data_IF_674129476974
#
_entry.id   IF_674129476974
#
_cell.length_a   1.000
_cell.length_b   1.000
_cell.length_c   1.000
_cell.angle_alpha   90.00
_cell.angle_beta   90.00
_cell.angle_gamma   90.00
#
_symmetry.space_group_name_H-M   'P 1'
#
loop_
_entity.id
_entity.type
_entity.pdbx_description
1 polymer ?
#
# COMPACT_ATOMS: atom_id res chain seq x y z
N UNK A 1 11.79 0.44 20.72
CA UNK A 1 11.55 0.51 18.68
C UNK A 1 11.23 -1.27 18.50
N UNK A 2 10.61 -1.34 17.48
CA UNK A 2 10.25 -2.67 16.93
C UNK A 2 11.60 -3.16 16.30
N UNK A 3 12.42 -4.52 16.64
CA UNK A 3 13.58 -5.07 16.02
C UNK A 3 12.96 -4.99 14.49
N UNK A 4 11.62 -5.27 14.37
CA UNK A 4 11.17 -5.91 12.61
C UNK A 4 11.34 -4.85 11.86
N UNK A 5 11.65 -5.86 10.40
CA UNK A 5 10.69 -4.35 9.38
C UNK A 5 12.31 -4.20 8.71
N UNK A 6 14.01 -4.36 8.92
CA UNK A 6 14.94 -3.95 8.20
C UNK A 6 15.40 -4.22 6.89
N UNK A 7 14.97 -2.84 5.81
CA UNK A 7 16.06 -3.58 4.57
C UNK A 7 17.36 -3.44 4.70
N UNK A 8 18.50 -4.80 4.65
CA UNK A 8 19.56 -4.67 5.11
C UNK A 8 20.31 -4.53 3.53
N UNK A 9 20.30 -4.91 2.20
CA UNK A 9 20.53 -4.51 1.20
C UNK A 9 19.90 -3.88 0.08
N UNK A 10 19.49 -2.70 -0.53
CA UNK A 10 18.46 -2.36 -1.09
C UNK A 10 19.28 -2.60 -2.54
N UNK A 11 19.86 -3.24 -2.96
CA UNK A 11 20.19 -3.85 -4.12
C UNK A 11 18.96 -4.99 -4.20
N UNK A 12 18.62 -5.98 -3.28
CA UNK A 12 18.14 -7.16 -3.61
C UNK A 12 16.37 -7.06 -3.59
N UNK A 13 15.44 -7.49 -4.52
CA UNK A 13 14.38 -7.62 -4.03
C UNK A 13 14.03 -7.87 -2.88
N UNK A 14 13.00 -7.35 -1.77
CA UNK A 14 12.57 -7.48 -0.55
C UNK A 14 10.77 -7.90 -0.54
N UNK A 15 10.79 -8.99 0.19
CA UNK A 15 9.22 -9.69 0.61
C UNK A 15 8.84 -8.55 1.58
N UNK A 16 7.67 -7.95 1.44
CA UNK A 16 7.01 -7.13 2.37
C UNK A 16 5.73 -6.84 2.68
N UNK A 17 5.26 -7.26 3.68
CA UNK A 17 4.03 -7.01 4.04
C UNK A 17 2.97 -6.12 4.75
N UNK A 18 2.09 -5.38 4.23
CA UNK A 18 1.20 -4.48 5.59
C UNK A 18 0.01 -4.68 5.35
N UNK A 19 -0.21 -4.56 6.51
CA UNK A 19 -2.31 -4.16 7.04
C UNK A 19 -2.96 -3.38 7.34
N UNK A 20 -3.80 -3.17 7.12
CA UNK A 20 -4.75 -1.94 7.44
C UNK A 20 -5.24 -1.89 8.99
N UNK A 21 -5.20 -0.72 9.92
CA UNK A 21 -5.30 -1.00 11.03
C UNK A 21 -6.71 -1.74 11.54
N UNK A 22 -6.31 -2.72 12.84
CA UNK A 22 -7.44 -3.95 13.28
C UNK A 22 -7.77 -4.41 12.14
N UNK A 23 -7.11 -4.76 11.13
CA UNK A 23 -7.38 -5.77 10.59
C UNK A 23 -8.60 -6.05 9.38
N UNK A 24 -9.34 -4.25 9.55
CA UNK A 24 -10.20 -4.39 8.94
C UNK A 24 -10.36 -4.65 7.33
N UNK A 25 -11.49 -4.98 6.75
CA UNK A 25 -11.38 -5.47 5.33
C UNK A 25 -11.81 -4.16 4.82
N UNK A 26 -10.97 -3.59 3.86
CA UNK A 26 -10.87 -2.02 3.04
C UNK A 26 -10.76 -2.69 1.80
N UNK A 27 -10.08 -3.49 1.55
CA UNK A 27 -10.17 -3.79 0.40
C UNK A 27 -11.52 -4.60 -0.04
N UNK A 28 -12.62 -4.68 -0.65
CA UNK A 28 -13.64 -5.30 -0.43
C UNK A 28 -14.83 -4.95 -1.58
N UNK A 29 -13.65 -4.12 -2.13
CA UNK A 29 -14.59 -3.10 -3.21
C UNK A 29 -13.82 -2.66 -4.91
N UNK A 30 -14.13 -2.81 -5.92
CA UNK A 30 -13.17 -2.69 -7.08
C UNK A 30 -12.62 -1.18 -6.97
N UNK A 31 -13.23 -0.03 -6.65
CA UNK A 31 -12.99 0.81 -6.36
C UNK A 31 -11.49 0.85 -5.18
N UNK A 32 -11.55 0.19 -4.50
CA UNK A 32 -10.14 0.17 -3.20
C UNK A 32 -9.39 -0.44 -4.13
N UNK A 33 -9.46 -1.19 -4.50
CA UNK A 33 -8.25 -2.14 -5.57
C UNK A 33 -7.91 -1.07 -6.19
N UNK A 34 -8.70 -0.34 -7.01
CA UNK A 34 -8.05 0.41 -7.62
C UNK A 34 -6.79 1.53 -7.40
N UNK A 35 -7.60 2.31 -6.13
CA UNK A 35 -6.67 3.30 -5.71
C UNK A 35 -5.22 2.93 -5.21
N UNK A 36 -5.35 1.48 -4.53
CA UNK A 36 -3.89 0.71 -4.15
C UNK A 36 -3.37 0.89 -5.57
N UNK A 37 -3.70 -0.09 -6.35
CA UNK A 37 -3.03 -0.22 -7.53
C UNK A 37 -2.51 1.17 -8.21
N UNK A 38 -3.27 2.44 -8.70
CA UNK A 38 -3.23 3.45 -8.79
C UNK A 38 -1.97 3.97 -8.01
N UNK A 39 -2.10 4.54 -6.65
CA UNK A 39 -0.94 4.20 -5.52
C UNK A 39 0.62 3.62 -6.30
N UNK A 40 0.49 2.77 -6.40
CA UNK A 40 1.73 1.47 -6.65
C UNK A 40 2.06 1.74 -8.03
N UNK A 41 1.50 2.10 -8.92
CA UNK A 41 2.01 2.33 -10.47
C UNK A 41 2.29 4.12 -10.33
N UNK A 42 1.56 4.98 -9.23
CA UNK A 42 2.58 6.60 -9.28
C UNK A 42 4.06 6.12 -8.65
N UNK A 43 3.78 5.23 -8.11
CA UNK A 43 5.00 5.03 -7.09
C UNK A 43 6.03 4.36 -8.17
N UNK A 44 5.72 3.38 -8.79
CA UNK A 44 6.68 3.33 -9.84
C UNK A 44 7.43 4.51 -10.88
N UNK A 45 6.23 5.17 -11.64
CA UNK A 45 6.68 5.87 -12.69
C UNK A 45 7.35 7.11 -11.74
N UNK A 46 6.91 7.68 -10.97
CA UNK A 46 7.62 9.06 -10.55
C UNK A 46 8.36 8.71 -9.35
N UNK A 47 8.46 7.40 -8.39
CA UNK A 47 9.62 7.17 -7.31
C UNK A 47 10.83 6.39 -7.91
N UNK A 48 10.47 5.31 -8.72
CA UNK A 48 11.61 4.48 -9.30
C UNK A 48 11.36 3.48 -8.44
N UNK A 49 10.19 2.52 -7.09
CA UNK A 49 9.58 1.98 -6.89
C UNK A 49 10.05 0.14 -8.14
N UNK A 50 10.42 -0.64 -8.31
CA UNK A 50 10.01 -1.68 -8.61
C UNK A 50 9.34 -2.80 -8.12
N UNK A 51 8.17 -3.25 -8.94
CA UNK A 51 7.14 -4.45 -8.44
C UNK A 51 7.72 -5.94 -9.09
N UNK A 52 8.24 -6.76 -8.80
CA UNK A 52 8.19 -8.09 -8.93
C UNK A 52 7.14 -8.95 -8.65
N UNK A 53 6.17 -8.64 -8.18
CA UNK A 53 5.42 -9.50 -7.37
C UNK A 53 3.88 -8.57 -6.55
N UNK A 54 3.14 -9.07 -6.39
CA UNK A 54 2.20 -8.47 -5.62
C UNK A 54 0.94 -9.42 -5.41
N UNK A 55 -0.35 -9.07 -4.26
CA UNK A 55 -1.00 -9.59 -3.95
C UNK A 55 -1.77 -8.56 -3.02
N UNK A 56 -2.97 -7.94 -3.28
CA UNK A 56 -4.15 -7.42 -2.75
C UNK A 56 -4.80 -8.36 -1.58
N UNK A 57 -5.03 -8.32 -0.22
CA UNK A 57 -5.80 -9.49 0.26
C UNK A 57 -6.79 -8.23 0.64
N UNK A 58 -8.28 -8.58 1.34
CA UNK A 58 -9.40 -7.56 1.92
C UNK A 58 -8.22 -6.93 2.83
N UNK A 59 -7.78 -7.01 3.67
CA UNK A 59 -7.21 -6.21 4.77
C UNK A 59 -6.03 -6.27 4.67
N UNK A 60 -4.90 -6.73 3.96
CA UNK A 60 -3.56 -6.55 3.59
C UNK A 60 -2.90 -7.12 2.37
N UNK A 61 -1.76 -6.13 2.45
CA UNK A 61 -0.56 -6.40 0.36
C UNK A 61 0.24 -7.30 1.10
N UNK A 62 0.90 -7.63 -0.12
CA UNK A 62 1.90 -8.62 0.06
C UNK A 62 2.64 -7.85 -1.16
N UNK A 63 4.00 -8.28 -1.59
CA UNK A 63 4.82 -7.34 -2.81
C UNK A 63 5.96 -7.60 -2.07
N UNK A 64 6.86 -7.94 -3.38
CA UNK A 64 8.05 -8.11 -3.65
C UNK A 64 8.30 -6.99 -4.48
N UNK A 65 9.70 -6.14 -3.65
CA UNK A 65 9.39 -4.86 -4.51
C UNK A 65 11.25 -4.22 -4.51
N UNK A 66 12.10 -4.26 -5.18
CA UNK A 66 12.77 -3.52 -5.45
C UNK A 66 13.25 -1.95 -5.62
N UNK A 67 13.97 -0.91 -5.85
CA UNK A 67 14.05 0.70 -6.05
C UNK A 67 15.37 0.55 -6.95
N UNK A 68 15.00 1.68 -7.81
CA UNK A 68 16.10 2.61 -8.48
C UNK A 68 16.15 3.91 -8.25
N UNK A 69 17.29 4.08 -6.73
CA UNK A 69 17.74 5.47 -6.38
C UNK A 69 17.05 5.13 -4.98
N UNK A 70 15.73 5.68 -4.54
CA UNK A 70 14.87 5.88 -3.66
C UNK A 70 15.17 4.63 -2.42
N UNK A 71 15.56 4.34 -1.33
CA UNK A 71 15.59 3.29 -0.23
C UNK A 71 14.01 2.73 -0.38
N UNK A 72 13.85 1.41 -0.25
CA UNK A 72 12.98 0.59 -0.26
C UNK A 72 12.35 0.99 1.27
N UNK A 73 12.34 1.37 2.12
CA UNK A 73 11.63 1.99 3.25
C UNK A 73 10.95 3.42 3.05
N UNK A 74 11.67 3.91 2.60
CA UNK A 74 11.03 5.49 2.09
C UNK A 74 9.53 5.33 0.93
N UNK A 75 10.58 4.39 0.25
CA UNK A 75 9.05 4.20 -1.15
C UNK A 75 7.65 3.64 -0.73
N UNK A 76 8.68 2.36 0.67
CA UNK A 76 7.01 2.12 1.27
C UNK A 76 6.61 2.80 2.33
N UNK A 77 6.85 3.14 3.10
CA UNK A 77 6.32 5.02 3.52
C UNK A 77 5.65 5.73 3.21
N UNK A 78 6.07 6.44 2.01
CA UNK A 78 5.48 7.63 1.37
C UNK A 78 4.29 6.40 0.50
N UNK A 79 4.08 5.12 0.10
CA UNK A 79 3.15 4.58 -0.58
C UNK A 79 1.79 4.37 0.32
N UNK A 80 2.46 3.99 1.63
CA UNK A 80 1.46 3.71 2.65
C UNK A 80 0.71 4.66 3.14
N UNK A 81 1.45 5.92 3.20
CA UNK A 81 0.87 7.22 3.34
C UNK A 81 -0.17 8.12 2.64
N UNK A 82 0.15 7.65 0.92
CA UNK A 82 -0.62 8.02 -0.43
C UNK A 82 -1.46 7.78 -0.56
N UNK A 83 -1.52 6.09 -0.25
CA UNK A 83 -2.72 5.41 -0.14
C UNK A 83 -3.68 5.34 0.43
N UNK A 84 -2.96 5.51 2.04
CA UNK A 84 -4.57 5.78 3.00
C UNK A 84 -4.96 7.35 2.58
N UNK A 85 -4.64 7.94 2.57
CA UNK A 85 -4.74 9.63 1.88
C UNK A 85 -6.05 9.49 1.03
N UNK A 86 -5.71 8.80 -0.01
CA UNK A 86 -6.50 8.42 -0.80
C UNK A 86 -7.45 7.61 -0.42
N UNK A 87 -7.78 6.56 -0.44
CA UNK A 87 -8.39 5.69 0.22
C UNK A 87 -8.91 6.21 1.01
N UNK A 88 -9.21 7.05 1.71
CA UNK A 88 -9.87 7.65 3.00
C UNK A 88 -10.54 8.42 2.64
N UNK A 89 -10.29 9.51 1.43
CA UNK A 89 -11.26 10.25 0.17
C UNK A 89 -11.97 9.48 -0.17
N UNK A 90 -11.26 8.17 -1.21
CA UNK A 90 -12.55 7.88 -1.75
C UNK A 90 -14.01 6.65 -1.00
N UNK A 91 -13.52 6.37 0.47
CA UNK A 91 -14.23 5.88 1.40
C UNK A 91 -15.51 6.90 1.31
N UNK A 92 -14.85 8.26 2.13
CA UNK A 92 -15.31 9.57 2.18
C UNK A 92 -16.60 9.88 1.60
N UNK A 93 -16.06 9.74 0.02
CA UNK A 93 -17.62 10.39 -1.27
C UNK A 93 -18.04 9.14 -1.36
N UNK A 94 -17.60 7.83 -1.35
CA UNK A 94 -18.47 7.08 -1.78
C UNK A 94 -19.74 6.69 -1.49
N UNK A 95 -20.52 7.03 -2.16
CA UNK A 95 -22.10 6.92 -1.50
C UNK A 95 -22.45 5.29 -1.23
N UNK A 96 -22.02 4.55 -2.15
CA UNK A 96 -22.44 2.74 -2.29
C UNK A 96 -21.72 1.97 -1.14
N UNK A 97 -21.08 3.02 -0.33
CA UNK A 97 -20.19 2.33 1.15
C UNK A 97 -20.69 2.24 2.47
N UNK A 98 -21.89 1.08 2.71
CA UNK A 98 -22.78 0.89 3.55
C UNK A 98 -21.60 1.33 5.10
N UNK A 99 -20.82 0.98 5.20
CA UNK A 99 -19.54 0.96 6.51
C UNK A 99 -18.62 2.09 6.45
N UNK A 100 -19.44 3.35 5.71
CA UNK A 100 -18.52 4.09 6.33
C UNK A 100 -18.11 4.80 7.43
N UNK A 101 -18.83 5.03 8.61
CA UNK A 101 -18.78 5.29 9.86
C UNK A 101 -17.98 4.13 10.56
N UNK A 102 -17.78 2.67 9.91
CA UNK A 102 -16.83 1.99 10.67
C UNK A 102 -15.06 2.20 9.98
N UNK A 103 -14.79 2.46 8.93
CA UNK A 103 -14.11 2.49 8.00
C UNK A 103 -12.96 4.05 8.58
N UNK A 104 -14.00 4.92 9.04
CA UNK A 104 -13.13 6.09 9.23
C UNK A 104 -13.16 6.35 10.31
#
# INVERSE_FOLDING_TARGET
>A
MSRNYKYWNQEFPHFISFATVGWIDVFTRRDYFNVMVDCINHTIDEKGLIVYGWCIMTNHVHMIIGTKGIKQQDLVRDLKSFSAKRLLKTIQVNPQESRKQWLL
#
